data_IF_932308216120
#
_entry.id   IF_932308216120
#
_cell.length_a   1.000
_cell.length_b   1.000
_cell.length_c   1.000
_cell.angle_alpha   90.00
_cell.angle_beta   90.00
_cell.angle_gamma   90.00
#
_symmetry.space_group_name_H-M   'P 1'
#
loop_
_entity.id
_entity.type
_entity.pdbx_description
1 polymer ?
#
# COMPACT_ATOMS: atom_id res chain seq x y z
N UNK A 1 -51.17 6.63 -46.13
CA UNK A 1 -50.30 5.66 -45.19
C UNK A 1 -49.03 6.73 -44.54
N UNK A 2 -49.15 7.46 -43.65
CA UNK A 2 -48.61 8.30 -42.63
C UNK A 2 -47.30 7.70 -42.22
N UNK A 3 -46.41 8.09 -42.70
CA UNK A 3 -45.27 7.65 -42.46
C UNK A 3 -44.59 8.34 -40.98
N UNK A 4 -44.74 7.68 -39.66
CA UNK A 4 -44.29 8.07 -38.55
C UNK A 4 -43.18 8.71 -38.59
N UNK A 5 -42.90 9.78 -37.88
CA UNK A 5 -41.45 10.50 -37.76
C UNK A 5 -40.63 9.69 -36.65
N UNK A 6 -39.45 8.83 -37.04
CA UNK A 6 -38.63 8.09 -35.94
C UNK A 6 -38.80 9.10 -34.58
N UNK A 7 -38.76 7.67 -33.91
CA UNK A 7 -38.25 8.76 -32.18
C UNK A 7 -37.30 9.10 -31.28
N UNK A 8 -36.12 8.94 -32.55
CA UNK A 8 -34.36 9.15 -32.41
C UNK A 8 -34.01 9.74 -34.11
N UNK A 9 -33.35 10.70 -33.85
CA UNK A 9 -32.67 11.43 -34.44
C UNK A 9 -31.50 11.06 -34.20
N UNK A 10 -30.84 10.65 -36.03
CA UNK A 10 -29.46 9.96 -35.61
C UNK A 10 -28.71 11.15 -35.70
N UNK A 11 -28.08 11.67 -34.93
CA UNK A 11 -26.75 12.65 -35.30
C UNK A 11 -25.84 12.29 -35.37
N UNK A 12 -25.37 12.84 -36.69
CA UNK A 12 -24.02 12.38 -37.39
C UNK A 12 -22.69 13.04 -36.51
N UNK A 13 -22.86 13.18 -35.23
CA UNK A 13 -21.74 14.12 -34.86
C UNK A 13 -20.25 13.09 -34.49
N UNK A 14 -19.39 13.49 -35.04
CA UNK A 14 -17.95 12.66 -34.51
C UNK A 14 -17.56 13.20 -32.97
N UNK A 15 -18.18 14.16 -32.15
CA UNK A 15 -17.68 14.29 -31.12
C UNK A 15 -18.41 13.66 -29.61
N UNK A 16 -18.13 12.22 -29.60
CA UNK A 16 -18.16 11.10 -28.78
C UNK A 16 -19.41 12.00 -27.11
N UNK A 17 -18.65 13.41 -26.80
CA UNK A 17 -19.02 14.28 -25.89
C UNK A 17 -20.47 14.54 -25.95
N UNK A 18 -20.60 14.25 -27.09
CA UNK A 18 -22.20 15.59 -27.34
C UNK A 18 -23.32 14.91 -27.53
N UNK A 19 -22.88 13.22 -27.44
CA UNK A 19 -24.01 12.18 -28.10
C UNK A 19 -23.87 11.01 -26.93
N UNK A 20 -24.65 11.20 -25.92
CA UNK A 20 -24.07 9.98 -24.84
C UNK A 20 -24.38 8.71 -25.05
N UNK A 21 -25.45 8.23 -26.71
CA UNK A 21 -25.52 6.75 -26.60
C UNK A 21 -25.28 6.55 -28.03
N UNK A 22 -24.00 6.18 -27.67
CA UNK A 22 -23.51 5.32 -28.52
C UNK A 22 -23.82 3.03 -28.26
N UNK A 23 -24.37 2.65 -29.05
CA UNK A 23 -25.14 1.42 -28.50
C UNK A 23 -23.75 0.78 -28.79
N UNK A 24 -23.11 0.24 -28.25
CA UNK A 24 -21.91 -0.64 -28.53
C UNK A 24 -22.08 -1.79 -27.79
N UNK A 25 -22.24 -3.21 -29.13
CA UNK A 25 -22.69 -4.66 -28.62
C UNK A 25 -21.35 -5.29 -28.74
N UNK A 26 -20.45 -4.95 -27.06
CA UNK A 26 -19.53 -6.20 -27.04
C UNK A 26 -19.77 -7.36 -26.85
N UNK A 27 -19.27 -8.01 -28.19
CA UNK A 27 -19.72 -9.72 -28.27
C UNK A 27 -17.78 -10.10 -27.31
N UNK A 28 -18.16 -10.68 -26.26
CA UNK A 28 -17.45 -11.44 -25.65
C UNK A 28 -17.00 -11.19 -23.90
N UNK A 29 -16.21 -11.68 -23.06
CA UNK A 29 -15.84 -11.62 -21.63
C UNK A 29 -15.07 -10.36 -21.89
N UNK A 30 -14.69 -9.66 -22.70
CA UNK A 30 -13.88 -8.58 -22.46
C UNK A 30 -14.65 -7.52 -22.11
N UNK A 31 -14.31 -7.16 -20.68
CA UNK A 31 -14.38 -5.42 -20.54
C UNK A 31 -13.74 -4.41 -21.34
N UNK A 32 -14.50 -3.85 -22.50
CA UNK A 32 -14.17 -2.89 -22.51
C UNK A 32 -12.94 -1.57 -21.44
N UNK A 33 -11.36 -1.94 -21.74
CA UNK A 33 -10.97 -1.27 -21.13
C UNK A 33 -10.96 0.23 -21.63
N UNK A 34 -11.85 0.97 -21.59
CA UNK A 34 -11.94 2.13 -21.91
C UNK A 34 -10.12 2.46 -21.08
N UNK A 35 -9.49 2.51 -21.95
CA UNK A 35 -8.09 3.38 -22.09
C UNK A 35 -8.62 4.76 -21.55
N UNK A 36 -7.67 4.93 -20.68
CA UNK A 36 -8.19 6.53 -19.70
C UNK A 36 -8.78 7.21 -20.71
N UNK A 37 -9.51 7.58 -20.75
CA UNK A 37 -10.49 8.62 -21.41
C UNK A 37 -9.65 9.96 -21.68
N UNK A 38 -9.19 10.12 -23.38
CA UNK A 38 -8.69 11.50 -23.09
C UNK A 38 -8.82 12.35 -22.42
N UNK A 39 -8.35 13.12 -21.34
CA UNK A 39 -8.24 14.00 -20.38
C UNK A 39 -8.22 15.22 -21.68
N UNK A 40 -8.99 16.38 -21.09
CA UNK A 40 -8.59 17.85 -21.83
C UNK A 40 -7.17 17.99 -21.61
N UNK A 41 -6.38 17.68 -22.32
CA UNK A 41 -4.77 17.85 -22.25
C UNK A 41 -5.04 19.58 -22.99
N UNK A 42 -4.08 20.10 -22.02
CA UNK A 42 -3.88 21.96 -21.53
C UNK A 42 -2.51 21.75 -21.50
N UNK A 43 -2.04 23.19 -22.16
CA UNK A 43 -0.64 23.66 -22.79
C UNK A 43 0.03 23.40 -21.16
N UNK A 44 1.16 23.15 -21.12
CA UNK A 44 2.08 22.83 -19.66
C UNK A 44 2.03 24.40 -19.04
N UNK A 45 2.74 24.91 -19.81
CA UNK A 45 2.92 26.72 -20.07
C UNK A 45 1.49 27.01 -20.47
N UNK A 46 0.83 28.47 -19.46
CA UNK A 46 1.26 28.42 -18.09
C UNK A 46 0.76 27.57 -16.98
N UNK A 47 -0.14 26.74 -17.42
CA UNK A 47 -1.40 26.15 -16.63
C UNK A 47 -0.48 24.96 -15.30
N UNK A 48 0.18 24.27 -16.09
CA UNK A 48 0.99 23.34 -14.92
C UNK A 48 1.90 24.01 -14.10
N UNK A 49 3.03 25.12 -14.78
CA UNK A 49 3.52 25.56 -14.17
C UNK A 49 3.14 26.42 -12.90
N UNK A 50 1.62 27.30 -12.98
CA UNK A 50 1.09 28.68 -12.44
C UNK A 50 0.79 26.98 -11.21
N UNK A 51 0.14 26.21 -11.94
CA UNK A 51 -0.64 25.50 -10.43
C UNK A 51 0.63 24.70 -9.32
N UNK A 52 2.37 24.49 -10.07
CA UNK A 52 3.18 23.65 -8.86
C UNK A 52 3.93 24.99 -8.52
N UNK A 53 4.01 26.23 -8.71
CA UNK A 53 4.10 27.56 -8.15
C UNK A 53 3.42 27.52 -6.96
N UNK A 54 2.00 27.58 -7.19
CA UNK A 54 1.04 27.79 -6.50
C UNK A 54 1.32 26.74 -5.27
N UNK A 55 1.35 25.57 -5.58
CA UNK A 55 1.51 24.32 -4.75
C UNK A 55 2.68 24.71 -4.06
N UNK A 56 4.13 24.75 -4.43
CA UNK A 56 5.15 25.43 -4.06
C UNK A 56 4.79 25.90 -2.44
N UNK A 57 4.66 27.51 -3.36
CA UNK A 57 4.47 28.66 -2.36
C UNK A 57 3.22 27.56 -1.32
N UNK A 58 2.48 26.83 -0.93
CA UNK A 58 1.72 26.60 -0.40
C UNK A 58 2.21 25.16 0.54
N UNK A 59 2.92 24.62 0.21
CA UNK A 59 3.93 23.48 0.61
C UNK A 59 4.62 24.41 1.79
N UNK A 60 5.49 25.19 1.11
CA UNK A 60 6.64 25.68 1.62
C UNK A 60 6.02 26.78 2.78
N UNK A 61 4.95 27.66 2.85
CA UNK A 61 4.04 28.11 3.93
C UNK A 61 3.52 27.35 5.12
N UNK A 62 3.10 25.63 4.35
CA UNK A 62 2.80 24.79 5.37
C UNK A 62 3.43 24.19 5.79
N UNK A 63 4.87 24.23 5.69
CA UNK A 63 6.19 23.80 6.61
C UNK A 63 6.54 24.90 7.30
N UNK A 64 6.49 25.62 6.96
CA UNK A 64 6.63 27.26 7.89
C UNK A 64 6.41 27.48 8.97
N UNK A 65 4.54 27.25 8.43
CA UNK A 65 3.58 27.13 10.05
C UNK A 65 3.69 25.92 10.98
N UNK A 66 4.22 24.82 10.15
CA UNK A 66 4.42 23.71 11.19
C UNK A 66 5.44 23.70 11.76
N UNK A 67 6.58 24.51 11.57
CA UNK A 67 7.93 24.42 12.15
C UNK A 67 7.86 25.57 13.01
N UNK A 68 6.74 26.82 13.17
CA UNK A 68 6.07 27.41 14.30
C UNK A 68 6.07 26.74 15.61
N UNK A 69 5.11 25.52 15.56
CA UNK A 69 4.12 24.27 16.15
C UNK A 69 4.89 23.83 16.71
N UNK A 70 5.90 23.00 16.29
CA UNK A 70 6.97 21.78 16.61
C UNK A 70 8.26 21.60 15.98
N UNK A 71 9.03 22.38 17.39
CA UNK A 71 10.29 22.58 17.09
C UNK A 71 11.06 21.06 17.04
N UNK A 72 12.13 21.18 15.99
CA UNK A 72 13.00 20.00 15.66
C UNK A 72 14.05 19.52 16.66
N UNK A 73 14.16 19.06 17.69
CA UNK A 73 14.89 18.35 18.64
C UNK A 73 16.39 17.88 17.91
N UNK A 74 17.20 19.39 17.54
CA UNK A 74 18.36 18.75 17.82
C UNK A 74 19.09 18.42 18.40
N UNK A 75 19.84 17.59 18.54
CA UNK A 75 21.43 16.70 19.37
C UNK A 75 22.15 17.95 19.69
N UNK A 76 23.51 17.55 20.33
CA UNK A 76 24.80 18.10 20.60
C UNK A 76 25.15 17.65 19.26
N UNK A 77 25.98 18.69 19.22
CA UNK A 77 27.50 18.07 18.14
C UNK A 77 27.89 17.00 18.10
N UNK A 78 28.03 16.38 16.85
CA UNK A 78 28.84 15.02 17.03
C UNK A 78 29.81 14.91 17.86
N UNK A 79 29.66 13.49 18.77
CA UNK A 79 31.08 13.57 19.59
C UNK A 79 31.29 11.48 19.03
N UNK A 80 32.29 11.11 18.86
CA UNK A 80 32.56 9.66 18.47
C UNK A 80 32.81 9.16 19.78
N UNK A 81 32.92 9.96 20.61
CA UNK A 81 32.74 9.04 22.37
C UNK A 81 31.81 9.03 22.76
N UNK A 82 30.61 9.22 22.32
CA UNK A 82 29.57 9.33 23.11
C UNK A 82 28.34 8.75 21.81
N UNK A 83 27.72 8.13 22.05
CA UNK A 83 26.36 7.14 21.33
C UNK A 83 25.53 7.44 22.24
N UNK A 84 24.10 8.63 21.79
CA UNK A 84 23.00 8.68 22.23
C UNK A 84 22.62 7.54 22.66
N UNK A 85 21.52 7.44 23.68
CA UNK A 85 21.07 6.28 23.74
C UNK A 85 19.30 7.03 24.44
N UNK A 86 18.39 6.89 23.71
CA UNK A 86 18.23 5.63 22.75
C UNK A 86 18.76 6.50 21.10
N UNK A 87 19.48 5.49 20.18
CA UNK A 87 19.79 6.23 18.81
C UNK A 87 19.03 5.51 17.96
N UNK A 88 17.74 6.68 17.90
CA UNK A 88 16.51 6.26 16.65
C UNK A 88 17.00 7.05 15.51
N UNK A 89 16.88 5.76 14.54
CA UNK A 89 16.76 6.49 13.06
C UNK A 89 15.68 7.54 12.85
N UNK A 90 15.64 8.42 11.34
CA UNK A 90 14.39 8.87 11.20
C UNK A 90 13.16 8.13 10.95
N UNK A 91 11.90 8.46 11.01
CA UNK A 91 10.72 7.40 10.82
C UNK A 91 10.59 6.92 10.12
N UNK A 92 11.35 7.18 8.69
CA UNK A 92 11.07 6.42 7.23
C UNK A 92 12.39 5.04 7.14
N UNK A 93 13.13 4.86 8.11
CA UNK A 93 14.14 3.43 8.65
C UNK A 93 13.41 3.36 9.67
N UNK A 94 12.54 4.19 10.40
CA UNK A 94 12.76 3.18 12.16
C UNK A 94 11.76 2.06 12.00
N UNK A 95 11.15 1.53 10.88
CA UNK A 95 10.35 0.25 10.85
C UNK A 95 11.57 -0.68 10.24
N UNK A 96 12.68 -0.34 9.88
CA UNK A 96 13.83 -1.13 9.15
C UNK A 96 14.87 -1.45 10.86
N UNK A 97 15.11 -0.28 11.32
CA UNK A 97 15.51 -0.10 12.44
C UNK A 97 15.13 -1.72 13.53
N UNK A 98 13.90 -1.40 13.66
CA UNK A 98 12.76 -2.21 14.52
C UNK A 98 13.16 -3.49 13.85
N UNK A 99 13.18 -3.97 12.83
CA UNK A 99 13.34 -5.17 12.08
C UNK A 99 14.66 -5.97 12.43
N UNK A 100 16.14 -4.41 12.60
CA UNK A 100 17.24 -5.29 12.71
C UNK A 100 17.14 -5.76 14.86
N UNK A 101 16.58 -5.34 15.21
CA UNK A 101 16.22 -5.88 16.56
C UNK A 101 15.85 -7.59 16.10
N UNK A 102 15.23 -7.71 15.63
CA UNK A 102 14.46 -9.35 15.95
C UNK A 102 15.62 -10.47 14.81
N UNK A 103 16.02 -9.88 13.74
CA UNK A 103 17.55 -10.49 13.13
C UNK A 103 18.33 -9.76 12.71
N UNK A 104 19.46 -10.60 12.51
CA UNK A 104 20.93 -10.01 11.94
C UNK A 104 21.27 -9.26 11.27
N UNK A 105 21.83 -8.13 11.52
CA UNK A 105 22.12 -6.58 10.58
C UNK A 105 22.04 -7.08 8.76
N UNK A 106 22.71 -8.07 8.45
CA UNK A 106 22.80 -8.60 7.36
C UNK A 106 21.87 -8.98 7.00
N UNK A 107 20.81 -9.79 7.18
CA UNK A 107 19.66 -10.32 6.72
C UNK A 107 18.29 -8.97 6.14
N UNK A 108 18.24 -7.78 7.51
CA UNK A 108 17.20 -6.98 7.57
C UNK A 108 17.78 -6.01 6.70
N UNK A 109 19.10 -5.38 7.26
CA UNK A 109 19.90 -4.31 6.44
C UNK A 109 20.60 -4.29 5.39
N UNK A 110 20.40 -5.61 4.81
CA UNK A 110 21.66 -5.88 3.60
C UNK A 110 20.40 -6.52 2.52
N UNK A 111 19.94 -7.52 2.98
CA UNK A 111 19.44 -8.89 2.37
C UNK A 111 17.71 -8.48 1.79
N UNK A 112 17.25 -7.66 3.23
CA UNK A 112 15.75 -7.41 2.59
C UNK A 112 15.68 -6.22 1.63
N UNK A 113 16.47 -4.81 2.13
CA UNK A 113 16.12 -4.04 0.81
C UNK A 113 16.83 -4.42 -0.41
N UNK A 114 17.96 -4.80 -0.30
CA UNK A 114 18.51 -5.29 -1.69
C UNK A 114 17.66 -6.22 -2.49
N UNK A 115 16.84 -7.26 -1.80
CA UNK A 115 15.80 -8.06 -2.23
C UNK A 115 14.41 -6.50 -2.73
N UNK A 116 14.30 -5.82 -2.45
CA UNK A 116 13.41 -5.05 -2.57
C UNK A 116 13.38 -4.32 -4.46
N UNK A 117 14.66 -3.71 -3.94
CA UNK A 117 15.43 -3.39 -5.09
C UNK A 117 15.51 -3.73 -6.27
N UNK A 118 16.07 -5.05 -6.06
CA UNK A 118 16.30 -6.07 -6.94
C UNK A 118 14.94 -6.71 -8.33
N UNK A 119 13.99 -6.77 -6.78
CA UNK A 119 12.28 -6.72 -7.68
C UNK A 119 11.80 -5.48 -8.03
N UNK A 120 12.23 -4.79 -7.64
CA UNK A 120 11.61 -3.22 -8.73
C UNK A 120 12.59 -3.01 -10.10
N UNK A 121 13.45 -3.28 -10.14
CA UNK A 121 14.76 -3.49 -11.61
C UNK A 121 13.60 -5.10 -12.04
N UNK A 122 13.57 -6.18 -11.67
CA UNK A 122 13.07 -6.75 -12.37
C UNK A 122 11.85 -6.95 -12.75
N UNK A 123 10.35 -6.62 -11.79
CA UNK A 123 9.08 -6.19 -12.25
C UNK A 123 9.42 -5.60 -13.67
N UNK A 124 9.80 -4.67 -14.35
CA UNK A 124 9.54 -4.61 -15.40
C UNK A 124 10.32 -5.23 -16.74
N UNK A 125 11.00 -6.17 -16.81
CA UNK A 125 11.19 -7.42 -17.56
C UNK A 125 10.57 -8.54 -17.19
N UNK A 126 9.50 -8.90 -16.58
CA UNK A 126 8.56 -9.77 -16.58
C UNK A 126 7.55 -9.63 -16.43
N UNK A 127 6.21 -10.66 -17.75
CA UNK A 127 5.38 -10.53 -17.82
C UNK A 127 4.56 -11.27 -16.77
N UNK A 128 4.10 -10.57 -15.50
CA UNK A 128 4.01 -11.01 -14.31
C UNK A 128 2.05 -10.46 -14.89
N UNK A 129 1.85 -10.85 -15.30
CA UNK A 129 0.42 -11.14 -15.59
C UNK A 129 -0.91 -11.12 -14.49
N UNK A 130 -1.06 -10.06 -13.58
CA UNK A 130 -1.08 -9.75 -12.40
C UNK A 130 -2.76 -9.50 -12.49
N UNK A 131 -3.71 -10.61 -13.06
CA UNK A 131 -5.24 -10.61 -13.36
C UNK A 131 -5.65 -9.78 -12.24
N UNK A 132 -6.23 -8.69 -12.31
CA UNK A 132 -7.01 -7.48 -11.34
C UNK A 132 -8.11 -8.37 -11.55
N UNK A 133 -8.51 -9.80 -10.97
CA UNK A 133 -9.62 -10.68 -10.62
C UNK A 133 -9.97 -10.93 -9.23
N UNK A 134 -10.44 -11.54 -8.50
CA UNK A 134 -10.74 -11.36 -7.32
C UNK A 134 -10.10 -12.79 -7.16
N UNK A 135 -9.73 -12.84 -5.94
CA UNK A 135 -8.72 -14.44 -5.60
C UNK A 135 -9.51 -15.30 -5.27
N UNK A 136 -10.71 -15.03 -4.82
CA UNK A 136 -11.60 -16.68 -4.64
C UNK A 136 -12.41 -16.78 -5.73
N UNK A 137 -12.23 -16.16 -7.18
CA UNK A 137 -13.00 -16.87 -8.43
C UNK A 137 -12.80 -18.37 -8.51
N UNK A 138 -11.85 -18.15 -8.95
CA UNK A 138 -11.33 -19.60 -9.35
C UNK A 138 -10.85 -20.83 -8.91
N UNK A 139 -10.94 -22.28 -8.82
CA UNK A 139 -10.51 -23.37 -8.05
C UNK A 139 -10.21 -23.16 -6.67
N UNK A 140 -11.87 -22.52 -5.39
CA UNK A 140 -11.55 -22.60 -4.55
C UNK A 140 -10.98 -23.40 -3.31
N UNK A 141 -10.83 -24.55 -3.46
CA UNK A 141 -10.75 -25.13 -2.41
C UNK A 141 -8.92 -25.76 -2.71
N UNK A 142 -8.49 -25.70 -3.93
CA UNK A 142 -7.06 -25.62 -4.02
C UNK A 142 -6.19 -24.22 -3.56
N UNK A 143 -6.92 -23.10 -3.86
CA UNK A 143 -6.57 -21.87 -3.53
C UNK A 143 -6.60 -22.20 -1.84
N UNK A 144 -7.36 -22.39 -0.97
CA UNK A 144 -7.50 -22.87 -0.14
C UNK A 144 -6.18 -23.24 0.76
N UNK A 145 -6.37 -24.64 0.26
CA UNK A 145 -5.17 -24.87 0.82
C UNK A 145 -3.39 -23.99 0.78
N UNK A 146 -3.01 -23.79 -0.62
CA UNK A 146 -2.19 -22.84 -0.73
C UNK A 146 -1.69 -21.93 0.16
N UNK A 147 -3.04 -20.88 -0.18
CA UNK A 147 -2.96 -19.96 1.42
C UNK A 147 -3.01 -19.86 2.88
N UNK A 148 -3.89 -21.44 3.28
CA UNK A 148 -3.08 -21.61 4.61
C UNK A 148 -2.02 -22.11 4.32
N UNK A 149 -1.50 -23.56 3.50
CA UNK A 149 -0.25 -23.57 3.74
C UNK A 149 0.77 -21.89 3.84
N UNK A 150 0.58 -20.99 2.72
CA UNK A 150 1.33 -20.26 2.83
C UNK A 150 1.53 -19.15 4.32
N UNK A 151 0.07 -19.30 4.48
CA UNK A 151 -0.16 -18.31 6.51
C UNK A 151 1.15 -19.21 7.00
N UNK A 152 0.64 -20.24 7.12
CA UNK A 152 1.66 -21.40 8.26
C UNK A 152 2.91 -21.80 8.02
N UNK A 153 3.69 -21.21 6.28
CA UNK A 153 4.74 -20.93 6.18
C UNK A 153 5.26 -20.13 6.99
N UNK A 154 4.18 -18.96 6.54
CA UNK A 154 5.14 -17.67 6.74
C UNK A 154 5.12 -17.31 8.39
N UNK A 155 4.29 -17.68 8.97
CA UNK A 155 4.38 -18.02 10.47
C UNK A 155 5.02 -18.55 11.39
N UNK A 156 5.58 -19.56 10.76
CA UNK A 156 6.75 -20.47 11.07
C UNK A 156 7.84 -19.56 11.00
N UNK A 157 8.07 -19.52 9.77
CA UNK A 157 8.95 -18.35 9.69
C UNK A 157 9.21 -17.12 10.66
N UNK A 158 8.34 -16.56 10.71
CA UNK A 158 8.17 -15.36 11.30
C UNK A 158 8.32 -15.56 13.27
N UNK A 159 7.82 -16.60 13.22
CA UNK A 159 8.20 -17.50 14.83
C UNK A 159 9.55 -17.96 15.20
N UNK A 160 10.00 -18.55 14.47
CA UNK A 160 11.34 -19.45 14.63
C UNK A 160 12.66 -18.78 13.98
N UNK A 161 12.36 -18.28 12.97
CA UNK A 161 13.67 -17.79 12.28
C UNK A 161 14.29 -16.51 12.95
N UNK A 162 13.81 -16.25 14.02
CA UNK A 162 14.36 -14.61 15.09
C UNK A 162 14.50 -15.61 16.22
N UNK A 163 15.67 -14.10 16.63
CA UNK A 163 15.81 -14.29 18.76
C UNK A 163 14.13 -14.79 19.29
N UNK A 164 13.76 -13.78 18.72
CA UNK A 164 12.13 -13.78 19.43
C UNK A 164 10.97 -13.52 18.15
N UNK A 165 9.75 -14.18 18.54
CA UNK A 165 8.89 -13.90 17.84
C UNK A 165 8.31 -12.61 17.01
N UNK A 166 8.29 -12.21 15.34
CA UNK A 166 7.97 -11.00 15.41
C UNK A 166 6.66 -10.04 15.34
N UNK A 167 6.24 -10.43 16.36
CA UNK A 167 5.03 -9.96 16.03
C UNK A 167 4.05 -8.96 15.60
N UNK A 168 4.89 -7.95 15.37
CA UNK A 168 4.61 -7.09 14.56
C UNK A 168 4.17 -7.57 13.10
N UNK A 169 4.77 -8.01 12.63
CA UNK A 169 4.62 -8.66 11.37
C UNK A 169 3.42 -9.69 11.52
N UNK A 170 3.64 -11.24 12.25
CA UNK A 170 2.40 -11.44 12.57
C UNK A 170 0.90 -11.40 12.65
N UNK A 171 0.95 -10.43 13.56
CA UNK A 171 -0.47 -9.76 13.92
C UNK A 171 -0.83 -9.58 12.64
N UNK A 172 -0.49 -8.52 11.84
CA UNK A 172 -1.40 -8.11 10.78
C UNK A 172 -1.31 -9.26 9.45
N UNK A 173 -0.27 -10.22 9.87
CA UNK A 173 -0.54 -11.09 9.29
C UNK A 173 -1.86 -11.87 9.40
N UNK A 174 -1.92 -12.73 10.29
CA UNK A 174 -3.47 -13.16 10.69
C UNK A 174 -4.71 -12.42 10.42
N UNK A 175 -4.58 -11.01 10.84
CA UNK A 175 -5.88 -10.30 10.96
C UNK A 175 -6.20 -10.11 9.07
N UNK A 176 -5.04 -10.27 8.21
CA UNK A 176 -5.63 -10.26 7.08
C UNK A 176 -5.61 -11.46 6.29
N UNK A 177 -5.01 -12.34 6.98
CA UNK A 177 -5.68 -13.86 6.79
C UNK A 177 -7.37 -13.82 6.66
N UNK A 178 -7.68 -13.43 8.16
CA UNK A 178 -8.87 -14.01 8.31
C UNK A 178 -10.10 -12.68 7.91
N UNK A 179 -9.65 -11.45 7.16
CA UNK A 179 -10.42 -10.45 6.19
C UNK A 179 -10.22 -11.41 5.15
N UNK A 180 -9.32 -11.99 3.98
CA UNK A 180 -9.50 -12.76 3.03
C UNK A 180 -10.11 -13.77 3.58
N UNK A 181 -10.48 -14.60 4.70
CA UNK A 181 -11.30 -15.60 4.40
C UNK A 181 -12.88 -14.99 4.76
N UNK A 182 -13.55 -13.97 5.14
CA UNK A 182 -14.69 -13.07 5.01
C UNK A 182 -15.45 -13.66 3.51
N UNK A 183 -14.78 -13.68 2.83
CA UNK A 183 -15.80 -13.86 0.98
C UNK A 183 -15.10 -15.05 0.43
N UNK A 184 -14.74 -15.98 1.41
CA UNK A 184 -14.75 -17.50 1.03
C UNK A 184 -15.97 -18.14 1.73
N UNK A 185 -15.96 -17.60 2.98
CA UNK A 185 -16.73 -18.58 4.00
C UNK A 185 -18.57 -17.87 4.07
N UNK A 186 -18.68 -16.38 3.80
CA UNK A 186 -19.94 -15.79 3.66
C UNK A 186 -20.54 -16.71 2.30
N UNK A 187 -21.53 -16.45 1.84
CA UNK A 187 -22.52 -16.60 0.66
C UNK A 187 -23.34 -15.66 0.36
N UNK A 188 -23.02 -14.40 0.91
CA UNK A 188 -23.73 -13.11 0.36
C UNK A 188 -22.59 -12.21 0.31
N UNK A 189 -22.45 -11.31 -0.80
CA UNK A 189 -21.51 -10.85 -1.60
C UNK A 189 -21.82 -9.00 -1.57
N UNK A 190 -22.85 -9.10 -0.64
CA UNK A 190 -23.16 -7.36 -0.34
C UNK A 190 -22.63 -6.59 0.36
N UNK A 191 -22.35 -5.27 0.16
CA UNK A 191 -22.14 -3.95 0.99
C UNK A 191 -20.37 -4.68 1.01
N UNK A 192 -19.42 -4.44 2.25
CA UNK A 192 -18.28 -4.22 2.50
C UNK A 192 -17.84 -5.67 1.97
N UNK A 193 -18.36 -6.76 2.52
CA UNK A 193 -18.36 -8.53 2.22
C UNK A 193 -18.34 -8.48 0.57
N UNK A 194 -18.80 -8.08 0.09
CA UNK A 194 -18.44 -7.97 -1.13
C UNK A 194 -17.34 -7.62 -1.95
N UNK A 195 -17.19 -5.99 -1.27
CA UNK A 195 -15.91 -5.25 -1.82
C UNK A 195 -14.26 -5.96 -1.21
N UNK A 196 -14.47 -6.88 0.12
CA UNK A 196 -13.56 -7.57 0.55
C UNK A 196 -12.92 -8.48 -0.32
N UNK A 197 -13.86 -9.22 -1.49
CA UNK A 197 -14.38 -10.78 -2.26
C UNK A 197 -13.91 -9.87 -3.74
N UNK A 198 -14.34 -8.67 -4.13
CA UNK A 198 -13.07 -7.95 -5.19
C UNK A 198 -11.69 -8.04 -5.38
N UNK A 199 -11.56 -8.07 -4.19
CA UNK A 199 -9.60 -7.74 -4.56
C UNK A 199 -8.91 -9.08 -4.71
N UNK A 200 -8.04 -8.14 -5.63
CA UNK A 200 -6.73 -9.42 -6.24
C UNK A 200 -5.94 -9.61 -5.13
N UNK A 201 -5.59 -10.59 -5.34
CA UNK A 201 -3.89 -10.97 -4.38
C UNK A 201 -3.10 -9.69 -3.77
N UNK A 202 -2.51 -9.07 -4.76
CA UNK A 202 -1.54 -8.16 -4.79
C UNK A 202 -1.92 -6.65 -3.81
N UNK A 203 -3.09 -6.95 -3.76
CA UNK A 203 -4.23 -5.91 -2.68
C UNK A 203 -4.04 -6.26 -1.82
N UNK A 204 -4.33 -7.19 -0.93
CA UNK A 204 -3.65 -7.86 0.04
C UNK A 204 -2.26 -8.06 0.69
N UNK A 205 -1.65 -8.34 -0.66
CA UNK A 205 -0.40 -9.00 0.04
C UNK A 205 0.19 -7.03 0.28
N UNK A 206 -0.01 -5.63 -0.57
CA UNK A 206 0.60 -4.86 -0.36
C UNK A 206 -0.54 -4.55 1.28
N UNK A 207 -1.29 -4.70 1.35
CA UNK A 207 -2.15 -3.88 2.88
C UNK A 207 -1.43 -4.89 3.52
N UNK A 208 -0.82 -6.03 3.40
CA UNK A 208 -0.09 -6.75 4.86
C UNK A 208 1.24 -5.70 5.10
N UNK A 209 2.25 -5.78 4.05
CA UNK A 209 3.36 -5.04 3.64
C UNK A 209 2.78 -3.67 4.59
N UNK A 210 1.97 -2.92 4.08
CA UNK A 210 1.74 -1.07 4.51
C UNK A 210 1.50 -1.48 6.21
N UNK A 211 0.95 -2.27 6.52
CA UNK A 211 -0.24 -2.51 8.26
C UNK A 211 1.08 -3.06 8.92
N UNK A 212 2.24 -3.92 8.50
CA UNK A 212 3.22 -4.38 9.07
C UNK A 212 4.21 -3.19 8.79
N UNK A 213 5.06 -2.50 8.55
CA UNK A 213 5.54 -1.70 8.30
C UNK A 213 5.31 -0.65 9.19
N UNK A 214 3.73 -0.13 9.31
CA UNK A 214 3.12 0.48 9.79
C UNK A 214 3.06 0.33 11.50
N UNK A 215 2.89 -1.08 11.83
CA UNK A 215 3.26 -1.32 12.75
C UNK A 215 4.63 -1.42 13.67
N UNK A 216 5.62 -1.56 12.88
CA UNK A 216 7.07 -1.88 12.78
C UNK A 216 7.51 -0.82 13.50
N UNK A 217 7.15 0.58 12.54
CA UNK A 217 7.24 1.91 13.01
C UNK A 217 6.99 2.43 13.88
N UNK A 218 5.37 2.24 14.38
CA UNK A 218 4.92 2.61 15.76
C UNK A 218 5.66 2.29 16.94
N UNK A 219 5.79 0.80 17.11
CA UNK A 219 6.58 0.44 17.72
C UNK A 219 7.95 0.73 17.90
N UNK A 220 8.95 1.20 16.75
CA UNK A 220 10.14 2.08 16.89
C UNK A 220 10.10 3.07 17.56
N UNK A 221 8.72 3.55 17.16
CA UNK A 221 8.48 5.19 17.46
C UNK A 221 8.45 5.51 19.50
N UNK A 222 7.29 4.51 19.28
CA UNK A 222 6.53 4.59 20.86
C UNK A 222 6.76 4.02 22.10
N UNK A 223 7.67 2.74 21.82
CA UNK A 223 7.60 1.46 22.59
C UNK A 223 9.13 1.19 22.96
N UNK A 224 9.89 1.77 22.13
CA UNK A 224 11.93 1.42 21.61
C UNK A 224 12.47 2.70 23.21
N UNK A 225 12.94 2.35 23.98
CA UNK A 225 13.50 3.11 25.28
C UNK A 225 14.98 3.13 25.32
N UNK A 226 15.84 3.22 26.19
CA UNK A 226 16.81 3.05 26.57
C UNK A 226 17.44 1.76 26.13
N UNK A 227 18.86 1.72 25.41
CA UNK A 227 19.31 0.49 25.22
C UNK A 227 18.42 -0.53 23.72
N UNK A 228 17.38 0.32 23.04
CA UNK A 228 16.67 -0.57 22.29
C UNK A 228 15.38 -1.32 22.95
N UNK A 229 15.56 -1.28 24.46
CA UNK A 229 14.45 -2.24 25.47
C UNK A 229 12.93 -1.46 25.25
N UNK A 230 12.03 -2.58 25.05
CA UNK A 230 10.62 -2.77 25.33
C UNK A 230 10.34 -1.64 26.79
N UNK A 231 9.52 -0.57 26.30
CA UNK A 231 9.06 0.28 27.34
C UNK A 231 7.88 0.82 26.65
N UNK A 232 6.84 1.52 28.34
CA UNK A 232 5.33 1.82 27.75
C UNK A 232 5.30 3.06 28.30
N UNK A 233 4.72 3.57 27.01
CA UNK A 233 5.36 5.52 26.79
C UNK A 233 4.00 5.82 28.00
N UNK A 234 3.30 5.29 28.63
CA UNK A 234 2.06 5.76 29.60
C UNK A 234 3.04 5.71 30.72
N UNK A 235 3.77 4.93 31.03
CA UNK A 235 4.42 4.54 32.32
C UNK A 235 5.97 5.04 32.74
N UNK A 236 6.76 4.83 31.07
CA UNK A 236 7.93 5.19 31.15
C UNK A 236 8.47 6.68 30.78
N UNK A 237 7.40 6.87 29.92
CA UNK A 237 7.55 8.39 29.09
C UNK A 237 8.13 7.92 27.69
N UNK A 238 7.83 8.64 26.58
CA UNK A 238 8.42 8.75 25.43
C UNK A 238 9.73 9.05 25.51
N UNK A 239 10.63 8.02 24.76
CA UNK A 239 12.09 8.76 24.68
C UNK A 239 12.45 8.86 23.25
#
# INVERSE_FOLDING_TARGET
MTMETPKYLLEADDDARKSPVRLVVVQGERRPAVDAADEAQVMTWPHLMLREAIALVALSLALSLLAIFFDAPLEEIANAQKTPNPAKAPWYFLGLQELLHYYPPLVSGVILPGLVVVALIVIPYFNINLKREAFWQENIKRKLVYFWASILALSVIFLFSSAHPVWPILIPLWVIAGLMMVPAVSPTRTGWRGWLGDRSLAFWVFLWFLLASTALTVIGTFFRGPGWQYTIPWIDGVY
#
